data_IF_413654777647
#
_entry.id   IF_413654777647
#
_cell.length_a   1.000
_cell.length_b   1.000
_cell.length_c   1.000
_cell.angle_alpha   90.00
_cell.angle_beta   90.00
_cell.angle_gamma   90.00
#
_symmetry.space_group_name_H-M   'P 1'
#
loop_
_entity.id
_entity.type
_entity.pdbx_description
1 polymer ?
#
# COMPACT_ATOMS: atom_id res chain seq x y z
N UNK A 1 -19.05 -13.83 -7.71
CA UNK A 1 -17.79 -13.70 -8.03
C UNK A 1 -17.37 -12.00 -7.86
N UNK A 2 -16.64 -11.89 -6.54
CA UNK A 2 -15.87 -10.17 -6.39
C UNK A 2 -15.32 -9.61 -7.36
N UNK A 3 -15.52 -8.65 -7.99
CA UNK A 3 -14.83 -8.10 -8.83
C UNK A 3 -13.30 -8.13 -8.06
N UNK A 4 -12.26 -8.42 -8.55
CA UNK A 4 -10.74 -8.19 -8.22
C UNK A 4 -10.33 -6.85 -8.49
N UNK A 5 -10.22 -5.97 -8.43
CA UNK A 5 -9.86 -4.67 -8.86
C UNK A 5 -8.06 -4.70 -8.44
N UNK A 6 -7.62 -3.30 -8.63
CA UNK A 6 -6.45 -3.20 -8.99
C UNK A 6 -6.25 -2.29 -7.29
N UNK A 7 -5.01 -2.17 -6.89
CA UNK A 7 -4.97 -1.83 -5.48
C UNK A 7 -4.56 -0.16 -5.89
N UNK A 8 -5.40 0.82 -4.99
CA UNK A 8 -4.87 2.04 -5.02
C UNK A 8 -3.11 2.14 -4.19
N UNK A 9 -2.14 2.68 -4.85
CA UNK A 9 -0.72 2.74 -4.78
C UNK A 9 -1.00 4.40 -4.85
N UNK A 10 0.21 5.36 -4.30
CA UNK A 10 0.63 6.73 -4.93
C UNK A 10 2.42 6.17 -4.58
N UNK A 11 2.73 6.88 -5.96
CA UNK A 11 4.36 6.66 -5.80
C UNK A 11 4.83 8.19 -5.89
N UNK A 12 5.68 8.10 -5.03
CA UNK A 12 6.37 9.39 -4.73
C UNK A 12 7.85 8.93 -4.93
N UNK A 13 9.25 9.60 -4.46
CA UNK A 13 10.55 9.86 -4.27
C UNK A 13 10.73 9.92 -6.00
N UNK A 14 12.72 9.10 -5.95
CA UNK A 14 13.20 9.44 -7.21
C UNK A 14 14.34 8.34 -6.60
N UNK A 15 14.84 7.22 -7.32
CA UNK A 15 15.72 6.25 -6.60
C UNK A 15 15.47 5.08 -7.78
N UNK A 16 17.41 4.04 -7.77
CA UNK A 16 16.94 2.65 -8.71
C UNK A 16 16.58 1.82 -7.97
N UNK A 17 16.75 1.88 -6.56
CA UNK A 17 15.52 1.28 -5.14
C UNK A 17 14.47 1.26 -5.02
N UNK A 18 13.66 0.50 -4.87
CA UNK A 18 12.21 1.02 -4.32
C UNK A 18 11.84 -0.11 -2.76
N UNK A 19 11.18 0.97 -2.54
CA UNK A 19 10.05 0.67 -1.22
C UNK A 19 8.57 0.75 -1.25
N UNK A 20 8.39 -0.67 -0.66
CA UNK A 20 6.76 -0.56 -0.50
C UNK A 20 6.74 -0.59 0.81
N UNK A 21 5.38 0.67 0.99
CA UNK A 21 4.79 0.61 2.21
C UNK A 21 3.35 0.27 2.22
N UNK A 22 3.73 -0.75 3.49
CA UNK A 22 2.44 -1.37 3.74
C UNK A 22 1.94 -0.65 5.46
N UNK A 23 0.47 -0.44 5.36
CA UNK A 23 0.10 0.68 6.51
C UNK A 23 0.06 -0.49 7.55
N UNK A 24 -0.40 -0.23 8.55
CA UNK A 24 -0.75 -1.28 9.79
C UNK A 24 -2.38 -1.29 9.90
N UNK A 25 -2.97 -1.87 10.93
CA UNK A 25 -4.45 -2.61 11.11
C UNK A 25 -5.08 -0.61 11.37
N UNK A 26 -6.53 -0.75 10.60
CA UNK A 26 -7.43 0.24 10.23
C UNK A 26 -5.94 1.44 9.86
N UNK A 27 -5.39 1.59 9.24
CA UNK A 27 -4.46 2.74 8.11
C UNK A 27 -4.83 2.62 6.76
N UNK A 28 -4.39 3.52 6.21
CA UNK A 28 -4.29 3.26 4.93
C UNK A 28 -2.74 4.29 3.85
N UNK A 29 -2.62 4.62 3.05
CA UNK A 29 -1.16 4.78 2.21
C UNK A 29 -0.62 5.99 2.78
N UNK A 30 -1.71 6.75 3.65
CA UNK A 30 -0.88 7.84 3.97
C UNK A 30 -0.33 7.57 5.72
N UNK A 31 -0.84 6.62 6.30
CA UNK A 31 -0.44 6.51 7.56
C UNK A 31 1.59 6.57 7.67
N UNK A 32 2.23 6.28 6.86
CA UNK A 32 3.84 6.08 6.66
C UNK A 32 4.07 7.31 6.08
N UNK A 33 3.29 8.26 5.81
CA UNK A 33 4.14 9.71 4.45
C UNK A 33 5.33 9.98 5.26
N UNK A 34 5.58 9.90 6.54
CA UNK A 34 6.59 11.19 6.98
C UNK A 34 8.24 9.78 7.12
N UNK A 35 7.72 8.63 7.07
CA UNK A 35 8.58 7.76 6.76
C UNK A 35 9.17 7.68 5.38
N UNK A 36 8.10 7.65 4.33
CA UNK A 36 7.82 7.81 2.60
C UNK A 36 8.84 8.95 2.42
N UNK A 37 8.35 10.21 2.96
CA UNK A 37 9.25 11.23 2.59
C UNK A 37 10.62 11.48 2.63
N UNK A 38 10.70 11.06 3.70
CA UNK A 38 12.39 10.90 4.31
C UNK A 38 13.07 9.69 3.39
N UNK A 39 12.62 8.26 3.30
CA UNK A 39 13.29 7.33 2.08
C UNK A 39 13.18 8.13 1.01
N UNK A 40 12.07 8.50 0.70
CA UNK A 40 12.06 9.27 -0.84
C UNK A 40 13.00 9.69 -1.50
N UNK A 41 14.00 9.82 -0.67
CA UNK A 41 15.16 11.38 -0.78
C UNK A 41 16.15 10.49 -1.75
N UNK A 42 16.20 9.38 -1.72
CA UNK A 42 17.30 8.67 -2.34
C UNK A 42 15.99 7.05 -2.82
N UNK A 43 15.44 6.66 -2.58
CA UNK A 43 14.41 5.50 -3.66
C UNK A 43 13.32 5.58 -3.96
N UNK A 44 12.82 5.54 -4.41
CA UNK A 44 11.48 5.20 -5.07
C UNK A 44 10.65 4.57 -4.45
N UNK A 45 8.96 4.93 -3.73
CA UNK A 45 8.82 4.86 -2.89
C UNK A 45 6.83 4.73 -3.52
N UNK A 46 6.53 3.15 -3.42
CA UNK A 46 5.41 3.07 -3.17
C UNK A 46 4.20 3.18 -2.01
N UNK A 47 3.52 3.69 -1.91
CA UNK A 47 2.48 3.94 -0.82
C UNK A 47 1.66 3.19 -1.44
N UNK A 48 0.64 1.92 -0.35
CA UNK A 48 -0.02 0.94 -0.95
C UNK A 48 -1.21 1.21 0.12
N UNK A 49 -2.61 1.05 -0.14
CA UNK A 49 -3.96 0.58 0.33
C UNK A 49 -3.61 -0.20 0.22
N UNK A 50 -3.98 -0.81 1.53
CA UNK A 50 -4.00 -2.67 1.79
C UNK A 50 -5.36 -2.65 1.27
N UNK A 51 -5.81 -4.31 1.03
CA UNK A 51 -7.37 -4.66 0.86
C UNK A 51 -8.72 -3.71 1.79
N UNK A 52 -9.32 -3.63 1.31
CA UNK A 52 -10.33 -2.84 1.54
C UNK A 52 -10.49 -1.69 2.35
N UNK A 53 -9.22 -1.47 2.24
CA UNK A 53 -8.20 0.45 3.09
C UNK A 53 -8.50 1.03 1.91
N UNK A 54 -8.99 2.49 2.56
CA UNK A 54 -8.18 3.62 1.22
C UNK A 54 -9.22 3.74 0.21
N UNK A 55 -8.38 3.77 -1.00
CA UNK A 55 -8.98 3.46 -2.08
C UNK A 55 -9.04 2.12 -2.67
N UNK A 56 -8.45 1.28 -1.86
CA UNK A 56 -8.37 -0.37 -2.70
C UNK A 56 -10.00 -0.80 -2.32
N UNK A 57 -10.10 -1.98 -3.20
CA UNK A 57 -11.61 -2.89 -3.52
C UNK A 57 -11.64 -3.15 -1.96
N UNK A 58 -13.17 -3.66 -1.40
CA UNK A 58 -13.47 -4.39 -0.45
C UNK A 58 -12.92 -5.76 -0.91
N UNK A 59 -12.86 -6.38 -0.07
CA UNK A 59 -12.58 -8.02 -0.10
C UNK A 59 -13.40 -8.21 0.84
N UNK A 60 -14.34 -9.80 0.59
CA UNK A 60 -15.44 -10.33 1.17
C UNK A 60 -14.75 -11.36 2.41
N UNK A 61 -13.88 -11.65 2.82
CA UNK A 61 -13.03 -11.99 3.89
C UNK A 61 -11.60 -11.04 4.08
N UNK A 62 -11.54 -10.95 5.61
CA UNK A 62 -10.10 -11.02 5.84
C UNK A 62 -8.80 -11.81 6.27
N UNK A 63 -8.02 -11.93 6.13
CA UNK A 63 -6.91 -12.79 7.12
C UNK A 63 -5.88 -12.29 6.66
N UNK A 64 -4.60 -12.75 7.48
CA UNK A 64 -3.10 -12.26 6.70
C UNK A 64 -2.82 -12.50 5.40
N UNK A 65 -3.20 -14.08 5.78
CA UNK A 65 -2.80 -14.68 4.10
C UNK A 65 -2.91 -14.01 3.01
N UNK A 66 -4.58 -13.57 3.05
CA UNK A 66 -5.47 -13.05 1.81
C UNK A 66 -4.60 -11.68 1.74
N UNK A 67 -4.27 -10.82 2.77
CA UNK A 67 -3.77 -9.29 2.81
C UNK A 67 -2.09 -10.12 1.59
N UNK A 68 -1.35 -10.33 2.14
CA UNK A 68 -0.28 -11.02 1.80
C UNK A 68 -0.36 -11.65 -0.11
N UNK A 69 -1.38 -12.44 -0.03
CA UNK A 69 -1.22 -13.19 -1.76
C UNK A 69 -2.03 -11.59 -2.47
N UNK A 70 -2.57 -10.40 -2.22
CA UNK A 70 -3.56 -9.42 -2.89
C UNK A 70 -2.21 -7.96 -3.29
N UNK A 71 -1.35 -7.73 -2.09
CA UNK A 71 -0.16 -6.63 -1.97
C UNK A 71 0.53 -7.30 -2.83
#
# INVERSE_FOLDING_TARGET
MTEQGVLSVTQSGSGKASVVLLHGLFGNARNLGKLGRELGEARRIFSVDLPGHGGSPHESRYSIEIMAERV
#
